data_IF_554414100468
#
_entry.id   IF_554414100468
#
_cell.length_a   1.000
_cell.length_b   1.000
_cell.length_c   1.000
_cell.angle_alpha   90.00
_cell.angle_beta   90.00
_cell.angle_gamma   90.00
#
_symmetry.space_group_name_H-M   'P 1'
#
loop_
_entity.id
_entity.type
_entity.pdbx_description
1 polymer ?
#
# COMPACT_ATOMS: atom_id res chain seq x y z
N UNK A 1 -4.06 -29.83 -15.45
CA UNK A 1 -5.35 -29.34 -15.60
C UNK A 1 -4.96 -27.68 -15.37
N UNK A 2 -4.56 -27.06 -16.38
CA UNK A 2 -4.59 -25.65 -15.89
C UNK A 2 -5.42 -24.65 -15.73
N UNK A 3 -5.46 -24.13 -14.89
CA UNK A 3 -6.60 -23.06 -13.69
C UNK A 3 -5.65 -21.99 -14.44
N UNK A 4 -5.32 -21.44 -15.70
CA UNK A 4 -4.69 -20.17 -16.03
C UNK A 4 -5.62 -19.12 -15.98
N UNK A 5 -6.95 -18.95 -15.69
CA UNK A 5 -7.80 -17.95 -15.17
C UNK A 5 -8.37 -17.23 -13.99
N UNK A 6 -7.94 -18.05 -12.97
CA UNK A 6 -7.09 -17.52 -11.83
C UNK A 6 -6.62 -16.66 -11.70
N UNK A 7 -6.30 -15.61 -11.55
CA UNK A 7 -5.50 -14.40 -11.52
C UNK A 7 -5.45 -14.40 -10.02
N UNK A 8 -3.89 -15.02 -9.88
CA UNK A 8 -3.15 -14.98 -8.77
C UNK A 8 -3.17 -13.58 -7.71
N UNK A 9 -3.83 -13.20 -6.60
CA UNK A 9 -4.41 -12.37 -5.58
C UNK A 9 -2.82 -11.87 -5.64
N UNK A 10 -3.26 -10.40 -5.61
CA UNK A 10 -2.17 -9.27 -5.72
C UNK A 10 -1.11 -9.25 -4.71
N UNK A 11 -1.90 -10.08 -3.30
CA UNK A 11 -1.32 -9.40 -1.69
C UNK A 11 -1.03 -11.21 -1.72
N UNK A 12 -0.05 -10.96 -0.85
CA UNK A 12 -0.11 -12.61 -0.09
C UNK A 12 -0.25 -12.59 1.53
N UNK A 13 -0.77 -13.68 1.86
CA UNK A 13 -1.39 -14.03 3.26
C UNK A 13 -0.02 -13.57 4.22
N UNK A 14 1.21 -14.07 3.46
CA UNK A 14 2.14 -14.17 4.49
C UNK A 14 3.39 -13.51 3.80
N UNK A 15 4.15 -12.65 4.73
CA UNK A 15 5.22 -11.52 4.42
C UNK A 15 6.28 -12.61 2.85
N UNK A 16 6.18 -11.86 2.24
CA UNK A 16 7.48 -12.23 0.99
C UNK A 16 8.39 -12.12 1.35
N UNK A 17 9.71 -13.42 1.37
CA UNK A 17 10.87 -13.33 1.62
C UNK A 17 11.56 -13.00 1.08
N UNK A 18 12.48 -12.02 1.27
CA UNK A 18 13.53 -11.51 0.54
C UNK A 18 13.41 -9.62 0.05
N UNK A 19 11.83 -9.84 0.47
CA UNK A 19 11.09 -8.31 -0.29
C UNK A 19 11.56 -7.11 1.08
N UNK A 20 11.74 -6.24 0.11
CA UNK A 20 11.56 -4.59 1.03
C UNK A 20 10.23 -4.63 1.93
N UNK A 21 10.73 -4.16 3.00
CA UNK A 21 9.91 -3.72 4.08
C UNK A 21 10.03 -2.39 4.50
N UNK A 22 8.71 -2.06 3.86
CA UNK A 22 8.44 -0.69 4.61
C UNK A 22 7.53 -0.49 5.56
N UNK A 23 8.05 0.42 6.62
CA UNK A 23 7.20 0.90 7.55
C UNK A 23 6.36 2.01 7.35
N UNK A 24 5.15 2.18 7.17
CA UNK A 24 4.49 3.43 7.17
C UNK A 24 3.51 4.15 8.43
N UNK A 25 3.89 5.37 8.67
CA UNK A 25 2.89 5.80 9.83
C UNK A 25 2.22 7.19 9.57
N UNK A 26 1.58 8.10 9.81
CA UNK A 26 1.50 9.09 9.77
C UNK A 26 0.53 10.15 10.87
N UNK A 27 0.77 11.25 11.21
CA UNK A 27 0.74 12.33 12.36
C UNK A 27 -0.29 13.03 12.03
N UNK A 28 -1.62 13.58 12.80
CA UNK A 28 -2.14 14.67 12.50
C UNK A 28 -1.72 15.64 13.19
N UNK A 29 -1.29 15.71 14.39
CA UNK A 29 -0.67 17.08 14.45
C UNK A 29 0.76 17.57 13.85
N UNK A 30 1.04 16.56 13.61
CA UNK A 30 2.62 16.72 12.60
C UNK A 30 2.36 16.88 11.47
N UNK A 31 1.38 16.75 10.49
CA UNK A 31 0.64 16.97 9.30
C UNK A 31 1.57 16.04 8.68
N UNK A 32 2.33 15.26 8.52
CA UNK A 32 3.15 14.57 8.07
C UNK A 32 2.60 12.67 7.63
N UNK A 33 3.13 12.08 6.61
CA UNK A 33 3.14 10.99 6.28
C UNK A 33 4.39 10.32 6.48
N UNK A 34 5.02 9.17 7.54
CA UNK A 34 6.25 8.50 7.23
C UNK A 34 6.08 7.32 5.70
N UNK A 35 7.32 7.18 5.32
CA UNK A 35 8.04 6.00 5.10
C UNK A 35 9.22 5.55 5.18
N UNK A 36 9.23 4.27 6.10
CA UNK A 36 10.57 4.06 6.12
C UNK A 36 11.08 2.67 6.21
N UNK A 37 11.83 2.52 5.42
CA UNK A 37 12.77 1.14 4.73
C UNK A 37 14.32 0.85 4.78
N UNK A 38 14.31 -0.93 4.49
CA UNK A 38 15.99 -0.90 4.38
C UNK A 38 16.29 -1.09 2.86
N UNK A 39 16.98 -0.91 2.34
CA UNK A 39 17.65 -1.12 1.31
C UNK A 39 19.19 -1.24 1.25
N UNK A 40 19.87 -2.61 1.04
CA UNK A 40 21.18 -2.61 1.67
C UNK A 40 21.46 -2.99 2.47
N UNK A 41 20.79 -3.09 3.75
CA UNK A 41 21.71 -3.06 4.75
C UNK A 41 21.29 -1.53 5.67
N UNK A 42 20.79 -0.47 4.56
CA UNK A 42 20.96 1.02 5.59
C UNK A 42 19.43 1.62 5.35
N UNK A 43 19.29 2.26 6.64
CA UNK A 43 17.67 2.97 6.75
C UNK A 43 17.37 4.17 5.63
N UNK A 44 16.47 3.81 4.92
CA UNK A 44 15.96 5.14 4.22
C UNK A 44 14.53 6.11 4.96
N UNK A 45 14.16 6.84 4.92
CA UNK A 45 13.23 7.11 4.80
C UNK A 45 12.38 8.28 3.71
N UNK A 46 11.39 8.44 3.91
CA UNK A 46 10.40 9.64 3.00
C UNK A 46 9.67 10.29 3.89
N UNK A 47 9.23 11.53 3.94
CA UNK A 47 8.23 11.89 4.75
C UNK A 47 7.54 13.00 3.94
N UNK A 48 6.41 13.03 3.49
CA UNK A 48 5.19 13.80 3.06
C UNK A 48 4.50 14.49 3.95
N UNK A 49 4.36 15.57 3.37
CA UNK A 49 3.55 16.73 3.91
C UNK A 49 2.26 16.89 3.10
N UNK A 50 1.69 16.53 4.46
CA UNK A 50 -0.03 17.37 4.02
C UNK A 50 -0.56 18.72 3.74
N UNK A 51 -1.91 18.45 2.79
CA UNK A 51 -2.61 19.86 2.97
C UNK A 51 -3.22 19.78 4.37
N UNK A 52 -3.33 21.68 4.48
CA UNK A 52 -4.54 21.04 5.82
C UNK A 52 -5.17 20.91 6.10
N UNK A 53 -6.03 20.60 4.82
CA UNK A 53 -7.35 19.73 4.86
C UNK A 53 -7.18 18.46 4.78
N UNK A 54 -6.19 17.80 4.53
CA UNK A 54 -5.91 16.25 4.38
C UNK A 54 -6.22 15.56 6.05
N UNK A 55 -6.98 14.54 5.72
CA UNK A 55 -7.55 13.66 7.46
C UNK A 55 -6.19 13.02 8.11
N UNK A 56 -6.36 12.22 9.01
CA UNK A 56 -5.30 11.03 8.66
C UNK A 56 -5.60 10.17 8.46
N UNK A 57 -6.60 9.62 8.54
CA UNK A 57 -6.87 8.81 7.51
C UNK A 57 -6.24 8.63 5.98
N UNK A 58 -6.72 9.74 5.38
CA UNK A 58 -5.88 10.54 3.97
C UNK A 58 -4.51 10.26 4.08
N UNK A 59 -3.26 10.14 5.25
CA UNK A 59 -2.36 10.71 5.28
C UNK A 59 -1.45 9.08 5.39
N UNK A 60 -2.49 8.76 5.99
CA UNK A 60 -2.38 6.98 6.42
C UNK A 60 -2.05 6.34 5.10
N UNK A 61 -2.94 6.23 4.49
CA UNK A 61 -3.14 6.11 2.77
C UNK A 61 -2.22 6.43 1.94
N UNK A 62 -1.70 7.67 1.57
CA UNK A 62 -1.20 8.11 0.97
C UNK A 62 0.47 7.74 1.53
N UNK A 63 0.82 7.50 2.66
CA UNK A 63 1.84 6.75 2.71
C UNK A 63 2.33 5.21 2.41
N UNK A 64 0.97 4.66 2.43
CA UNK A 64 1.00 3.39 1.37
C UNK A 64 1.27 3.49 0.40
N UNK A 65 0.14 4.21 -0.34
CA UNK A 65 0.10 4.73 -1.81
C UNK A 65 1.91 5.20 -2.53
N UNK A 66 2.31 6.18 -1.51
CA UNK A 66 3.90 6.21 -1.76
C UNK A 66 4.36 5.04 -1.99
N UNK A 67 4.85 4.18 -1.04
CA UNK A 67 5.03 3.35 -0.94
C UNK A 67 5.36 2.22 -2.23
N UNK A 68 4.09 1.76 -2.34
CA UNK A 68 4.15 0.85 -3.32
C UNK A 68 4.09 1.84 -5.05
N UNK A 69 4.14 2.93 -4.71
CA UNK A 69 4.46 3.63 -6.46
C UNK A 69 6.10 3.44 -6.31
N UNK A 70 6.79 3.42 -5.06
CA UNK A 70 8.27 4.19 -5.18
C UNK A 70 9.34 2.84 -5.12
N UNK A 71 8.61 1.95 -4.66
CA UNK A 71 9.49 0.91 -4.10
C UNK A 71 9.36 -0.45 -4.96
N UNK A 72 9.89 -0.17 -6.31
CA UNK A 72 9.35 -1.26 -7.22
C UNK A 72 9.79 -2.88 -7.42
N UNK A 73 10.47 -3.27 -6.40
CA UNK A 73 10.47 -4.38 -5.42
C UNK A 73 9.44 -4.97 -4.90
N UNK A 74 9.65 -6.51 -5.04
CA UNK A 74 8.45 -7.28 -3.93
C UNK A 74 8.36 -6.76 -2.63
N UNK A 75 7.38 -6.19 -2.09
CA UNK A 75 7.26 -5.43 -1.29
C UNK A 75 6.32 -5.88 0.19
N UNK A 76 6.77 -5.62 1.65
CA UNK A 76 6.01 -5.80 2.22
C UNK A 76 5.52 -4.25 3.27
N UNK A 77 4.47 -4.32 3.26
CA UNK A 77 4.30 -3.11 3.52
C UNK A 77 3.15 -3.23 4.75
N UNK A 78 4.17 -2.26 6.32
CA UNK A 78 3.67 -2.78 7.69
C UNK A 78 3.15 -1.11 7.86
N UNK A 79 1.47 -1.23 8.38
CA UNK A 79 0.71 -0.38 8.78
C UNK A 79 0.31 -0.55 9.66
N UNK A 80 0.18 0.44 10.66
CA UNK A 80 -0.87 0.71 12.15
C UNK A 80 -2.18 0.60 11.97
N UNK A 81 -2.53 1.18 10.97
CA UNK A 81 -3.77 1.49 10.61
C UNK A 81 -4.69 0.95 10.38
N UNK A 82 -6.08 0.22 11.02
CA UNK A 82 -6.53 -0.68 10.90
C UNK A 82 -7.82 -0.23 9.62
N UNK A 83 -7.59 1.46 9.82
CA UNK A 83 -8.69 1.98 8.22
C UNK A 83 -7.92 1.56 6.30
N UNK A 84 -6.34 1.53 6.99
CA UNK A 84 -5.73 1.48 5.44
C UNK A 84 -6.03 -0.31 5.48
N UNK A 85 -5.35 -1.31 6.07
CA UNK A 85 -5.92 -2.46 5.92
C UNK A 85 -7.20 -2.94 5.25
N UNK A 86 -8.45 -2.20 5.76
CA UNK A 86 -9.26 -2.54 5.86
C UNK A 86 -9.65 -2.01 4.01
N UNK A 87 -8.95 -1.13 3.91
CA UNK A 87 -8.96 -0.10 2.37
C UNK A 87 -8.20 -1.05 1.87
N UNK A 88 -7.41 -1.37 1.47
CA UNK A 88 -6.16 -2.59 0.73
C UNK A 88 -7.09 -3.78 0.30
N UNK A 89 -7.42 -4.62 1.69
CA UNK A 89 -8.25 -5.61 1.57
C UNK A 89 -9.56 -5.45 0.91
N UNK A 90 -10.32 -4.83 0.55
CA UNK A 90 -11.61 -4.09 -0.23
C UNK A 90 -11.47 -4.45 -1.59
N UNK A 91 -10.30 -3.57 -1.62
CA UNK A 91 -9.42 -2.93 -3.32
C UNK A 91 -9.39 -4.58 -3.95
N UNK A 92 -8.71 -5.46 -2.78
CA UNK A 92 -8.33 -6.49 -3.37
C UNK A 92 -9.48 -7.62 -4.07
N UNK A 93 -10.92 -7.46 -2.94
CA UNK A 93 -11.95 -8.05 -3.36
C UNK A 93 -12.69 -8.01 -4.03
N UNK A 94 -12.21 -6.12 -4.24
CA UNK A 94 -12.82 -5.63 -5.82
C UNK A 94 -12.28 -5.56 -7.06
N UNK A 95 -10.80 -6.12 -6.79
CA UNK A 95 -10.35 -6.10 -8.01
C UNK A 95 -9.98 -7.97 -8.36
N UNK A 96 -10.31 -8.62 -7.39
CA UNK A 96 -10.93 -10.03 -7.74
C UNK A 96 -12.23 -10.20 -8.25
N UNK A 97 -13.42 -8.69 -8.13
CA UNK A 97 -14.24 -9.12 -8.55
C UNK A 97 -14.57 -7.86 -9.70
N UNK A 98 -13.52 -8.47 -10.58
CA UNK A 98 -13.39 -7.76 -12.11
C UNK A 98 -14.98 -7.98 -12.81
N UNK A 99 -15.84 -7.76 -12.80
CA UNK A 99 -17.01 -7.57 -13.19
C UNK A 99 -16.34 -7.31 -15.08
N UNK A 100 -17.16 -7.81 -16.10
CA UNK A 100 -16.52 -7.31 -17.29
C UNK A 100 -17.34 -6.25 -17.96
N UNK A 101 -17.18 -4.87 -17.15
CA UNK A 101 -18.13 -3.56 -17.46
C UNK A 101 -17.03 -2.65 -17.86
N UNK A 102 -16.67 -2.18 -18.60
CA UNK A 102 -16.47 -1.08 -19.75
C UNK A 102 -16.44 0.51 -19.44
N UNK A 103 -16.10 0.26 -17.47
CA UNK A 103 -15.41 1.91 -17.37
C UNK A 103 -15.05 2.18 -16.06
N UNK A 104 -13.50 2.72 -17.14
CA UNK A 104 -12.52 3.18 -16.55
C UNK A 104 -11.73 3.09 -15.23
N UNK A 105 -10.51 2.86 -14.70
CA UNK A 105 -9.77 2.38 -14.20
C UNK A 105 -8.85 3.52 -13.35
N UNK A 106 -8.07 3.14 -12.44
CA UNK A 106 -7.01 3.13 -11.42
C UNK A 106 -7.05 2.57 -10.27
N UNK A 107 -6.25 1.94 -10.05
CA UNK A 107 -5.46 1.42 -8.83
C UNK A 107 -3.91 1.27 -8.69
N UNK A 108 -3.93 1.58 -7.16
CA UNK A 108 -2.57 1.65 -6.34
C UNK A 108 -2.93 1.42 -4.65
N UNK A 109 -2.55 0.77 -4.35
CA UNK A 109 -2.42 0.51 -2.90
C UNK A 109 -2.96 0.32 -1.63
#
# INVERSE_FOLDING_TARGET
TEWNWITRPLREERPIEGAITAFTDAGKKSRRAAVTWQEKGRWKHQIITADPADSLQTLELLAVVWAVSNLQEPLNVVTDSMYVTGVVRRIEEAAIKEVNNVINHLCIF
#
